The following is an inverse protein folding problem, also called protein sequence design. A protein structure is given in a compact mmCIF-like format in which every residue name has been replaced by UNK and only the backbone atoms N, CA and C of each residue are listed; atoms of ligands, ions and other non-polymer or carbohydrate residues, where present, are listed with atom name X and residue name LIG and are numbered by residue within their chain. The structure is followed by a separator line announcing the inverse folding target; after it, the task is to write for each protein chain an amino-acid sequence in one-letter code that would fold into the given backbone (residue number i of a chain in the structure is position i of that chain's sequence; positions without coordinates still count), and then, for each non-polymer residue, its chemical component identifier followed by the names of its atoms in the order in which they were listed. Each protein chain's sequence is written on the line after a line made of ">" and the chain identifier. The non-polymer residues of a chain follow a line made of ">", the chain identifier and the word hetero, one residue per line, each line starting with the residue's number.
data_IF_772747812860
#
_entry.id   IF_772747812860
#
_cell.length_a   1.000
_cell.length_b   1.000
_cell.length_c   1.000
_cell.angle_alpha   90.00
_cell.angle_beta   90.00
_cell.angle_gamma   90.00
#
_symmetry.space_group_name_H-M   'P 1'
#
loop_
_entity.id
_entity.type
_entity.pdbx_description
1 polymer ?
#
# COMPACT_ATOMS: atom_id res chain seq x y z
N UNK A 1 -24.57 1.84 15.45
CA UNK A 1 -24.05 1.80 13.93
C UNK A 1 -22.96 2.94 14.35
N UNK A 2 -21.84 2.05 14.73
CA UNK A 2 -20.66 2.71 14.67
C UNK A 2 -20.12 3.44 13.42
N UNK A 3 -20.44 4.79 12.97
CA UNK A 3 -20.02 5.58 12.41
C UNK A 3 -18.48 5.49 12.12
N UNK A 4 -17.90 4.87 11.79
CA UNK A 4 -16.30 4.95 11.70
C UNK A 4 -15.76 6.05 11.22
N UNK A 5 -15.36 7.04 12.11
CA UNK A 5 -14.38 8.11 11.37
C UNK A 5 -13.71 8.24 10.43
N UNK A 6 -13.67 7.74 9.56
CA UNK A 6 -12.86 7.56 8.22
C UNK A 6 -12.47 9.04 7.42
N UNK A 7 -11.06 9.34 6.55
CA UNK A 7 -11.18 10.83 5.89
C UNK A 7 -11.14 9.87 4.67
N UNK A 8 -11.54 10.59 3.45
CA UNK A 8 -12.28 10.43 2.33
C UNK A 8 -10.48 11.06 1.30
N UNK A 9 -9.39 9.69 1.03
CA UNK A 9 -8.29 10.82 0.14
C UNK A 9 -8.83 10.50 -1.34
N UNK A 10 -7.42 10.88 -2.17
CA UNK A 10 -7.63 10.62 -3.49
C UNK A 10 -6.10 10.08 -3.93
N UNK A 11 -5.94 9.70 -5.22
CA UNK A 11 -4.93 8.82 -5.67
C UNK A 11 -3.62 9.85 -5.68
N UNK A 12 -3.48 11.09 -5.52
CA UNK A 12 -2.41 11.89 -4.77
C UNK A 12 -1.98 10.85 -3.36
N UNK A 13 -2.38 10.74 -2.60
CA UNK A 13 -2.09 10.06 -1.66
C UNK A 13 -1.06 8.76 -1.80
N UNK A 14 -1.86 7.70 -2.70
CA UNK A 14 -1.80 6.51 -3.62
C UNK A 14 -1.96 6.04 -4.36
N UNK A 15 -1.33 5.76 -5.34
CA UNK A 15 -1.47 5.88 -6.95
C UNK A 15 -1.55 4.11 -7.17
N UNK A 16 -2.61 3.52 -7.46
CA UNK A 16 -2.80 1.78 -7.82
C UNK A 16 -2.69 1.50 -9.09
N UNK A 17 -1.71 1.21 -9.96
CA UNK A 17 -1.47 0.36 -10.98
C UNK A 17 -2.33 -0.77 -11.24
N UNK A 18 -2.77 -0.70 -12.73
CA UNK A 18 -3.52 -1.53 -13.21
C UNK A 18 -2.95 -2.82 -12.80
N UNK A 19 -2.16 -3.36 -12.59
CA UNK A 19 -1.66 -4.78 -12.69
C UNK A 19 -1.96 -5.18 -10.82
N UNK A 20 -1.63 -4.24 -10.07
CA UNK A 20 -1.95 -4.07 -8.33
C UNK A 20 -3.41 -4.16 -8.24
N UNK A 21 -4.06 -3.36 -8.84
CA UNK A 21 -5.80 -3.23 -8.85
C UNK A 21 -6.25 -4.62 -9.26
N UNK A 22 -6.05 -5.03 -10.78
CA UNK A 22 -6.17 -6.13 -10.94
C UNK A 22 -6.12 -7.65 -10.16
N UNK A 23 -4.77 -7.53 -9.64
CA UNK A 23 -4.53 -9.02 -8.68
C UNK A 23 -4.74 -8.46 -7.45
N UNK A 24 -5.41 -7.19 -6.60
CA UNK A 24 -6.31 -6.89 -5.28
C UNK A 24 -7.50 -7.79 -6.02
N UNK A 25 -8.32 -7.22 -6.47
CA UNK A 25 -9.68 -7.88 -6.97
C UNK A 25 -9.95 -9.09 -6.93
N UNK A 26 -8.90 -9.60 -7.84
CA UNK A 26 -8.68 -11.47 -7.84
C UNK A 26 -8.33 -11.53 -6.34
N UNK A 27 -7.38 -11.12 -5.24
CA UNK A 27 -7.28 -11.45 -4.16
C UNK A 27 -9.05 -11.64 -3.25
N UNK A 28 -9.60 -10.49 -3.51
CA UNK A 28 -10.51 -10.05 -2.88
C UNK A 28 -11.87 -11.07 -3.00
N UNK A 29 -12.20 -11.21 -4.72
CA UNK A 29 -13.17 -12.34 -4.72
C UNK A 29 -12.23 -14.02 -4.04
N UNK A 30 -11.15 -13.70 -4.31
CA UNK A 30 -10.89 -15.32 -3.44
C UNK A 30 -10.63 -15.24 -2.52
N UNK A 31 -11.27 -14.53 -1.44
CA UNK A 31 -11.23 -14.31 0.07
C UNK A 31 -12.85 -14.11 0.41
N UNK A 32 -13.54 -14.33 -0.82
CA UNK A 32 -14.86 -13.83 -0.82
C UNK A 32 -15.47 -12.20 0.09
N UNK A 33 -14.20 -11.16 -0.22
CA UNK A 33 -14.25 -10.27 0.27
C UNK A 33 -14.83 -8.86 -0.90
N UNK A 34 -15.93 -9.31 -1.74
CA UNK A 34 -16.00 -8.03 -2.87
C UNK A 34 -16.18 -6.81 -2.36
N UNK A 35 -16.52 -6.44 -1.23
CA UNK A 35 -16.82 -5.19 -0.74
C UNK A 35 -15.96 -4.77 -0.24
N UNK A 36 -14.45 -5.54 0.37
CA UNK A 36 -13.21 -5.12 1.39
C UNK A 36 -12.59 -4.78 0.58
N UNK A 37 -11.48 -4.10 1.21
CA UNK A 37 -10.10 -2.78 1.17
C UNK A 37 -9.30 -3.69 1.43
N UNK A 38 -7.70 -2.87 0.84
CA UNK A 38 -6.68 -3.17 0.78
C UNK A 38 -6.24 -2.32 1.93
N UNK A 39 -5.71 -3.05 3.31
CA UNK A 39 -5.11 -1.65 3.83
C UNK A 39 -3.59 -1.83 4.05
N UNK A 40 -2.84 -0.33 4.07
CA UNK A 40 -2.07 0.09 3.81
C UNK A 40 -1.15 0.49 4.89
N UNK A 41 0.18 -0.42 5.84
CA UNK A 41 0.59 0.05 6.87
C UNK A 41 2.06 0.24 6.65
N UNK A 42 2.42 0.91 6.81
CA UNK A 42 4.24 1.31 6.81
C UNK A 42 4.34 0.66 7.91
N UNK A 43 5.47 -0.49 8.34
CA UNK A 43 6.22 -1.15 9.41
C UNK A 43 8.12 -0.62 9.52
N UNK A 44 8.72 -0.55 10.77
CA UNK A 44 9.75 -0.39 10.38
C UNK A 44 10.51 -2.03 10.11
N UNK A 45 10.94 -2.24 8.90
CA UNK A 45 11.42 -3.76 8.81
C UNK A 45 13.44 -3.40 9.24
N UNK A 46 13.13 -3.98 10.09
CA UNK A 46 14.95 -4.00 10.91
C UNK A 46 15.96 -3.73 11.08
N UNK A 47 17.43 -3.44 10.55
CA UNK A 47 18.19 -2.97 10.34
C UNK A 47 18.52 -2.04 9.09
N UNK A 48 17.94 -2.24 8.17
CA UNK A 48 17.90 -2.30 6.43
C UNK A 48 16.97 -1.77 5.42
N UNK A 49 15.32 -1.42 6.38
CA UNK A 49 14.41 -0.52 5.66
C UNK A 49 13.02 -0.46 5.58
N UNK A 50 12.72 0.40 5.62
CA UNK A 50 11.02 0.59 5.81
C UNK A 50 10.06 -0.73 5.06
N UNK A 51 9.35 -1.17 5.75
CA UNK A 51 8.52 -2.23 4.70
C UNK A 51 6.75 -2.16 4.63
N UNK A 52 5.78 -2.09 3.45
CA UNK A 52 4.73 -1.72 3.65
C UNK A 52 3.76 -3.40 3.68
N UNK A 53 3.37 -3.20 5.06
CA UNK A 53 2.52 -4.38 5.09
C UNK A 53 1.25 -3.93 4.69
N UNK A 54 0.61 -4.88 3.88
CA UNK A 54 -0.68 -4.76 3.15
C UNK A 54 -1.57 -5.81 4.13
N UNK A 55 -3.04 -5.48 4.19
CA UNK A 55 -3.57 -6.41 4.95
C UNK A 55 -4.62 -6.51 4.27
N UNK A 56 -6.04 -7.61 3.91
CA UNK A 56 -7.20 -7.27 3.51
C UNK A 56 -8.20 -7.35 4.44
N UNK A 57 -9.06 -6.09 4.73
CA UNK A 57 -9.89 -5.52 6.02
C UNK A 57 -11.04 -5.12 5.22
N UNK A 58 -12.40 -5.65 6.15
CA UNK A 58 -13.97 -5.61 5.10
C UNK A 58 -14.28 -4.41 5.51
N UNK A 59 -13.59 -3.14 5.53
CA UNK A 59 -13.42 -1.66 5.72
C UNK A 59 -12.31 -0.99 6.00
N UNK A 60 -12.72 0.62 6.13
CA UNK A 60 -11.84 1.32 6.75
C UNK A 60 -12.32 1.46 8.48
N UNK A 61 -11.28 1.74 9.07
CA UNK A 61 -11.00 1.72 10.56
C UNK A 61 -11.25 3.38 10.99
N UNK A 62 -10.97 3.61 12.25
CA UNK A 62 -11.73 4.88 13.33
C UNK A 62 -9.66 5.63 12.27
N UNK A 63 -10.09 7.07 11.93
CA UNK A 63 -8.96 7.74 11.44
C UNK A 63 -8.17 7.06 10.50
N UNK A 64 -8.59 6.48 9.45
CA UNK A 64 -8.45 5.57 8.47
C UNK A 64 -8.60 6.81 7.35
N UNK A 65 -7.96 6.98 6.60
CA UNK A 65 -7.69 7.25 5.53
C UNK A 65 -8.49 6.25 3.76
N UNK A 66 -9.34 5.99 3.52
CA UNK A 66 -10.13 5.38 2.32
C UNK A 66 -9.52 6.26 1.20
N UNK A 67 -8.86 5.50 0.04
CA UNK A 67 -8.32 6.12 -1.05
C UNK A 67 -9.18 4.90 -2.44
N UNK A 68 -10.23 5.75 -2.79
CA UNK A 68 -10.36 4.59 -3.90
C UNK A 68 -9.23 5.12 -5.67
N UNK A 69 -8.65 3.85 -6.07
CA UNK A 69 -8.37 4.38 -7.26
C UNK A 69 -8.09 2.85 -8.43
N UNK A 70 -8.47 3.07 -8.94
CA UNK A 70 -8.42 1.82 -10.43
C UNK A 70 -10.05 0.97 -9.76
N UNK A 71 -11.12 1.80 -9.23
CA UNK A 71 -11.81 1.04 -8.76
C UNK A 71 -11.54 -0.33 -7.86
N UNK A 72 -10.60 0.19 -7.03
CA UNK A 72 -10.33 -0.60 -5.78
C UNK A 72 -10.39 0.37 -4.63
N UNK A 73 -10.24 -0.15 -3.65
CA UNK A 73 -10.85 0.46 -1.82
C UNK A 73 -9.29 0.31 -1.62
N UNK A 74 -8.62 1.41 -1.11
CA UNK A 74 -7.36 1.13 -0.17
C UNK A 74 -7.52 2.51 0.95
N UNK A 75 -7.44 1.39 2.28
CA UNK A 75 -7.07 2.38 3.25
C UNK A 75 -5.77 2.30 4.03
N UNK A 76 -5.59 3.53 4.46
CA UNK A 76 -4.44 3.85 4.86
C UNK A 76 -4.65 4.77 6.37
N UNK A 77 -3.48 3.63 6.96
CA UNK A 77 -3.00 4.70 8.51
C UNK A 77 -2.71 5.87 8.30
N UNK A 78 -3.26 7.04 9.31
CA UNK A 78 -3.14 8.49 9.14
C UNK A 78 -1.23 8.50 9.52
N UNK A 79 -0.74 7.86 9.84
CA UNK A 79 0.69 7.69 10.40
C UNK A 79 1.35 7.45 9.11
N UNK A 80 1.22 6.24 8.41
CA UNK A 80 1.47 5.44 7.34
C UNK A 80 1.11 6.91 6.12
N UNK A 81 0.31 7.21 6.45
CA UNK A 81 -0.14 8.22 4.92
C UNK A 81 0.84 9.47 4.78
N UNK A 82 1.59 9.84 5.40
CA UNK A 82 3.18 10.46 5.23
C UNK A 82 4.22 9.87 4.79
N UNK A 83 4.07 8.35 4.47
CA UNK A 83 5.40 7.28 4.13
C UNK A 83 5.11 7.16 2.61
N UNK A 84 3.60 6.73 2.65
CA UNK A 84 2.89 6.57 1.17
C UNK A 84 2.89 7.87 0.19
N UNK A 85 2.36 9.04 0.72
CA UNK A 85 1.50 10.39 -0.27
C UNK A 85 3.01 9.93 -1.31
N UNK A 86 1.92 10.30 -2.64
CA UNK A 86 2.78 10.16 -3.60
C UNK A 86 3.32 9.47 -3.99
N UNK A 87 3.16 8.02 -3.27
CA UNK A 87 3.82 6.99 -4.09
C UNK A 87 2.75 5.79 -5.18
N UNK A 88 3.09 5.23 -5.64
CA UNK A 88 2.59 4.41 -6.51
C UNK A 88 2.81 2.55 -5.82
N UNK A 89 1.72 2.11 -6.09
CA UNK A 89 1.50 0.55 -5.59
C UNK A 89 1.40 0.23 -7.35
N UNK A 90 2.42 -0.72 -7.44
CA UNK A 90 2.39 -1.50 -8.04
C UNK A 90 2.59 -3.55 -7.57
N UNK A 91 2.30 -4.45 -8.89
CA UNK A 91 2.52 -6.11 -8.61
C UNK A 91 3.11 -6.05 -9.36
N UNK A 92 3.97 -7.23 -8.94
CA UNK A 92 5.43 -7.60 -9.66
C UNK A 92 5.14 -9.26 -9.67
N UNK A 93 4.83 -9.81 -10.62
CA UNK A 93 4.57 -11.51 -10.84
C UNK A 93 5.46 -12.23 -10.53
N UNK A 94 6.79 -11.22 -10.57
CA UNK A 94 8.19 -12.02 -10.33
C UNK A 94 8.60 -13.58 -9.65
N UNK A 95 8.80 -14.40 -10.41
CA UNK A 95 8.53 -16.07 -9.75
C UNK A 95 9.31 -16.15 -8.91
N UNK A 96 9.99 -15.15 -7.80
CA UNK A 96 11.17 -14.94 -6.61
C UNK A 96 10.81 -14.30 -5.36
N UNK A 97 9.82 -13.08 -6.21
CA UNK A 97 9.42 -12.40 -5.00
C UNK A 97 8.56 -11.27 -5.66
N UNK A 98 7.69 -12.35 -6.21
CA UNK A 98 6.23 -12.07 -6.49
C UNK A 98 5.52 -11.33 -5.42
N UNK A 99 4.81 -9.80 -5.44
CA UNK A 99 4.53 -8.99 -4.62
C UNK A 99 3.64 -7.17 -5.10
N UNK A 100 3.37 -7.05 -3.74
CA UNK A 100 3.00 -5.74 -4.02
C UNK A 100 4.40 -4.29 -3.82
N UNK A 101 4.41 -3.79 -5.24
CA UNK A 101 5.32 -2.83 -5.08
C UNK A 101 5.15 -1.50 -4.58
N UNK A 102 5.72 -0.81 -3.55
CA UNK A 102 5.21 0.47 -3.59
C UNK A 102 6.74 1.25 -3.37
N UNK A 103 6.44 2.10 -4.71
CA UNK A 103 7.58 3.13 -5.08
C UNK A 103 7.33 4.84 -5.04
N UNK A 104 8.08 4.91 -3.74
CA UNK A 104 7.62 6.46 -3.23
C UNK A 104 8.73 7.82 -3.76
N UNK A 105 8.31 8.39 -5.06
CA UNK A 105 9.23 9.18 -5.21
C UNK A 105 10.06 10.53 -4.03
N UNK A 106 9.05 10.61 -3.23
CA UNK A 106 9.20 11.39 -2.07
C UNK A 106 10.22 10.24 -0.48
N UNK A 107 10.36 9.09 -1.22
CA UNK A 107 11.06 8.94 -0.31
C UNK A 107 12.42 8.33 -1.01
N UNK A 108 13.14 9.61 -0.47
CA UNK A 108 14.92 9.60 -0.54
C UNK A 108 15.36 8.55 0.18
N UNK A 109 15.62 7.53 -0.84
CA UNK A 109 16.48 5.95 -0.29
C UNK A 109 17.39 6.71 -0.05
N UNK A 110 17.62 6.55 1.20
CA UNK A 110 18.49 6.75 1.94
C UNK A 110 19.10 5.30 2.35
N UNK A 111 19.74 4.66 1.03
CA UNK A 111 20.34 3.51 1.03
C UNK A 111 21.33 3.66 1.35
N UNK A 112 21.92 3.72 3.20
CA UNK A 112 22.90 3.99 4.31
C UNK A 112 23.64 2.36 4.08
N UNK A 113 23.80 2.05 3.26
CA UNK A 113 25.06 1.29 3.14
C UNK A 113 25.60 1.35 1.68
N UNK A 114 26.72 2.30 1.26
CA UNK A 114 27.61 2.32 0.47
C UNK A 114 28.32 1.76 -0.10
N UNK A 115 27.64 0.11 -0.12
CA UNK A 115 28.54 -0.99 -1.12
C UNK A 115 28.46 -0.70 -2.77
N UNK A 116 28.74 0.77 -3.21
CA UNK A 116 29.23 0.92 -4.40
C UNK A 116 30.24 -0.25 -4.68
N UNK A 117 30.53 -0.82 -5.71
CA UNK A 117 31.80 -1.47 -6.07
C UNK A 117 32.76 -1.68 -5.54
N UNK A 118 33.29 -2.74 -5.09
CA UNK A 118 35.09 -2.87 -5.57
C UNK A 118 35.00 -4.49 -5.38
N UNK A 119 35.09 -5.19 -6.33
CA UNK A 119 36.03 -6.70 -6.70
C UNK A 119 36.17 -7.15 -7.77
#
# INVERSE_FOLDING_TARGET
>A
MSAVNYKVGNEKLIKILEGASGHLRQLLEKQGRSDGALRIAVVGGGCSGLQYKMDLVDGPRDRDILVTSNSVNVVIDPKSALFVAGSELDYSEDLQQGGFKVTNPNAQVTCSCGESFAA
#
